data_IF_490388612125
#
_entry.id   IF_490388612125
#
_cell.length_a   1.000
_cell.length_b   1.000
_cell.length_c   1.000
_cell.angle_alpha   90.00
_cell.angle_beta   90.00
_cell.angle_gamma   90.00
#
_symmetry.space_group_name_H-M   'P 1'
#
loop_
_entity.id
_entity.type
_entity.pdbx_description
1 polymer ?
#
# COMPACT_ATOMS: atom_id res chain seq x y z
N UNK A 1 -31.63 -15.54 -12.42
CA UNK A 1 -30.32 -14.70 -13.08
C UNK A 1 -29.15 -14.69 -12.56
N UNK A 2 -28.65 -14.61 -11.56
CA UNK A 2 -27.40 -14.88 -10.67
C UNK A 2 -26.53 -15.72 -11.17
N UNK A 3 -27.19 -16.99 -11.50
CA UNK A 3 -26.45 -18.17 -10.92
C UNK A 3 -24.93 -18.69 -12.33
N UNK A 4 -24.97 -18.04 -12.88
CA UNK A 4 -24.58 -18.46 -13.95
C UNK A 4 -23.60 -17.45 -13.98
N UNK A 5 -23.23 -16.59 -13.40
CA UNK A 5 -22.42 -14.95 -13.12
C UNK A 5 -21.72 -15.87 -11.88
N UNK A 6 -22.61 -16.15 -10.99
CA UNK A 6 -21.62 -16.24 -9.18
C UNK A 6 -20.55 -17.79 -9.98
N UNK A 7 -21.08 -18.67 -10.78
CA UNK A 7 -20.34 -20.40 -10.86
C UNK A 7 -19.35 -20.06 -11.90
N UNK A 8 -19.81 -19.50 -13.07
CA UNK A 8 -18.79 -19.40 -14.34
C UNK A 8 -17.55 -18.47 -13.32
N UNK A 9 -17.20 -17.72 -12.95
CA UNK A 9 -16.43 -17.11 -13.32
C UNK A 9 -15.15 -17.84 -11.87
N UNK A 10 -15.51 -18.64 -10.99
CA UNK A 10 -15.01 -18.98 -10.57
C UNK A 10 -14.49 -20.58 -11.09
N UNK A 11 -15.38 -20.72 -12.12
CA UNK A 11 -14.55 -22.43 -13.04
C UNK A 11 -13.64 -22.11 -14.38
N UNK A 12 -14.28 -20.91 -14.65
CA UNK A 12 -12.95 -20.02 -15.97
C UNK A 12 -12.09 -20.30 -15.49
N UNK A 13 -10.87 -20.88 -16.37
CA UNK A 13 -9.64 -21.18 -16.49
C UNK A 13 -8.73 -19.63 -16.20
N UNK A 14 -8.27 -19.29 -15.71
CA UNK A 14 -7.26 -18.12 -16.11
C UNK A 14 -5.92 -18.50 -15.76
N UNK A 15 -4.79 -17.53 -15.65
CA UNK A 15 -3.71 -17.44 -15.64
C UNK A 15 -3.92 -16.72 -13.80
N UNK A 16 -4.48 -15.69 -13.62
CA UNK A 16 -4.76 -14.55 -12.64
C UNK A 16 -5.98 -14.43 -12.76
N UNK A 17 -7.17 -14.65 -11.13
CA UNK A 17 -8.25 -13.96 -10.64
C UNK A 17 -8.01 -12.32 -10.22
N UNK A 18 -8.68 -11.54 -10.29
CA UNK A 18 -8.77 -10.29 -9.41
C UNK A 18 -10.38 -10.00 -9.21
N UNK A 19 -10.90 -10.47 -7.89
CA UNK A 19 -12.15 -9.91 -7.42
C UNK A 19 -11.79 -8.35 -7.05
N UNK A 20 -12.55 -7.37 -8.20
CA UNK A 20 -12.70 -6.23 -7.95
C UNK A 20 -14.00 -5.72 -7.10
N UNK A 21 -15.34 -6.71 -7.06
CA UNK A 21 -16.09 -6.69 -6.47
C UNK A 21 -16.55 -7.98 -5.72
N UNK A 22 -18.19 -8.18 -5.26
CA UNK A 22 -18.70 -9.17 -5.09
C UNK A 22 -19.42 -8.94 -3.37
N UNK A 23 -19.75 -9.75 -2.47
CA UNK A 23 -20.12 -9.69 -1.32
C UNK A 23 -18.98 -10.50 -0.63
N UNK A 24 -18.54 -9.85 0.78
CA UNK A 24 -17.59 -10.22 1.68
C UNK A 24 -18.01 -11.61 1.88
N UNK A 25 -17.00 -12.72 1.95
CA UNK A 25 -16.58 -14.11 1.78
C UNK A 25 -18.01 -14.39 0.60
N UNK A 26 -17.66 -14.07 -0.57
CA UNK A 26 -18.12 -14.98 -1.53
C UNK A 26 -17.41 -16.28 -2.05
N UNK A 27 -16.03 -16.54 -1.39
CA UNK A 27 -15.63 -17.60 -0.99
C UNK A 27 -15.03 -17.83 0.12
N UNK A 28 -15.40 -18.76 0.74
CA UNK A 28 -15.32 -19.10 2.17
C UNK A 28 -15.07 -20.89 2.45
N UNK A 29 -14.74 -21.27 3.63
CA UNK A 29 -14.77 -22.67 4.16
C UNK A 29 -15.67 -23.90 3.49
N UNK A 30 -16.86 -23.11 2.75
CA UNK A 30 -18.07 -24.22 2.65
C UNK A 30 -17.55 -24.30 1.17
N UNK A 31 -17.16 -23.25 0.52
CA UNK A 31 -17.41 -23.30 -1.12
C UNK A 31 -16.16 -23.02 -1.99
N UNK A 32 -15.19 -23.20 -0.91
CA UNK A 32 -13.95 -22.54 -2.32
C UNK A 32 -13.69 -23.85 -2.86
N UNK A 33 -14.66 -24.93 -2.80
CA UNK A 33 -14.00 -25.90 -4.16
C UNK A 33 -14.55 -25.83 -5.52
N UNK A 34 -15.20 -24.52 -5.31
CA UNK A 34 -16.52 -24.43 -6.76
C UNK A 34 -15.14 -23.17 -7.23
N UNK A 35 -14.16 -23.41 -6.69
CA UNK A 35 -12.35 -22.57 -7.49
C UNK A 35 -11.67 -23.80 -7.86
N UNK A 36 -12.49 -24.87 -7.88
CA UNK A 36 -10.98 -26.24 -8.30
C UNK A 36 -12.34 -26.60 -9.62
N UNK A 37 -11.27 -26.96 -10.42
CA UNK A 37 -11.59 -27.64 -11.59
C UNK A 37 -11.57 -29.28 -11.59
N UNK A 38 -11.84 -29.86 -12.29
CA UNK A 38 -12.54 -31.87 -12.30
C UNK A 38 -11.09 -32.29 -11.96
N UNK A 39 -9.50 -31.53 -11.79
CA UNK A 39 -8.78 -32.29 -11.35
C UNK A 39 -8.02 -32.16 -9.86
N UNK A 40 -8.90 -30.97 -9.10
CA UNK A 40 -9.19 -30.48 -7.65
C UNK A 40 -7.60 -29.58 -7.96
N UNK A 41 -7.51 -28.98 -9.22
CA UNK A 41 -6.46 -27.90 -9.23
C UNK A 41 -7.61 -26.62 -9.20
N UNK A 42 -6.85 -25.52 -8.85
CA UNK A 42 -7.31 -23.95 -8.66
C UNK A 42 -7.37 -23.60 -10.19
N UNK A 43 -8.73 -22.90 -10.26
CA UNK A 43 -8.79 -22.44 -11.61
C UNK A 43 -7.84 -21.65 -12.05
N UNK A 44 -7.26 -20.64 -11.44
CA UNK A 44 -6.37 -19.43 -11.88
C UNK A 44 -5.21 -19.79 -10.76
N UNK A 45 -4.03 -19.44 -10.66
CA UNK A 45 -2.84 -19.48 -9.78
C UNK A 45 -2.72 -18.76 -8.97
N UNK A 46 -2.99 -17.67 -9.03
CA UNK A 46 -2.89 -15.98 -8.63
C UNK A 46 -4.14 -15.51 -8.31
N UNK A 47 -5.01 -14.98 -7.20
CA UNK A 47 -5.88 -14.38 -6.76
C UNK A 47 -5.25 -13.01 -5.79
N UNK A 48 -5.82 -11.86 -6.75
CA UNK A 48 -5.49 -10.49 -5.78
C UNK A 48 -6.48 -9.65 -5.56
N UNK A 49 -7.05 -10.01 -4.17
CA UNK A 49 -8.05 -9.49 -3.38
C UNK A 49 -8.03 -8.08 -3.95
N UNK A 50 -8.41 -7.38 -5.13
CA UNK A 50 -9.07 -6.19 -5.30
C UNK A 50 -10.15 -5.60 -4.27
N UNK A 51 -11.53 -6.59 -3.68
CA UNK A 51 -12.58 -6.40 -3.45
C UNK A 51 -12.15 -6.60 -1.54
N UNK A 52 -12.86 -6.00 -0.33
CA UNK A 52 -12.47 -5.94 0.52
C UNK A 52 -13.40 -7.21 1.12
N UNK A 53 -12.56 -8.14 1.59
CA UNK A 53 -12.87 -9.29 2.25
C UNK A 53 -13.30 -10.17 1.47
N UNK A 54 -13.17 -10.79 0.10
CA UNK A 54 -13.73 -11.19 -0.62
C UNK A 54 -13.32 -12.84 -0.41
N UNK A 55 -12.11 -13.24 0.12
CA UNK A 55 -12.06 -14.68 0.66
C UNK A 55 -12.45 -14.70 2.22
N UNK A 56 -12.97 -15.77 3.00
CA UNK A 56 -12.57 -16.06 4.40
C UNK A 56 -11.08 -16.56 4.52
N UNK A 57 -10.27 -16.63 5.87
CA UNK A 57 -9.17 -16.52 6.22
C UNK A 57 -8.67 -18.00 5.73
N UNK A 58 -10.57 -19.41 6.14
CA UNK A 58 -10.01 -20.41 5.71
C UNK A 58 -10.18 -20.79 4.42
N UNK A 59 -10.89 -20.15 3.42
CA UNK A 59 -11.02 -20.26 1.82
C UNK A 59 -9.38 -20.17 1.80
N UNK A 60 -9.03 -18.91 2.06
CA UNK A 60 -7.55 -18.71 1.50
C UNK A 60 -6.50 -19.18 2.09
N UNK A 61 -6.24 -19.96 3.20
CA UNK A 61 -5.72 -20.89 3.16
C UNK A 61 -5.63 -22.47 2.86
N UNK A 62 -6.98 -22.55 2.63
CA UNK A 62 -7.21 -24.01 1.48
C UNK A 62 -6.69 -24.16 0.04
N UNK A 63 -7.03 -23.04 -0.34
CA UNK A 63 -5.94 -22.27 -1.67
C UNK A 63 -4.99 -22.25 -1.89
N UNK A 64 -4.18 -21.42 -0.98
CA UNK A 64 -2.84 -21.50 -0.83
C UNK A 64 -2.29 -22.94 -0.87
N UNK A 65 -2.97 -23.77 0.41
CA UNK A 65 -2.04 -25.30 0.42
C UNK A 65 -2.62 -26.05 -0.89
N UNK A 66 -3.04 -25.32 -1.93
CA UNK A 66 -3.33 -26.11 -3.08
C UNK A 66 -2.51 -25.23 -4.03
N UNK A 67 -1.80 -24.63 -3.31
CA UNK A 67 -0.14 -24.09 -4.26
C UNK A 67 -1.14 -22.49 -5.11
N UNK A 68 -1.99 -22.25 -4.65
CA UNK A 68 -2.84 -20.59 -5.12
C UNK A 68 -1.89 -19.50 -4.46
N UNK A 69 -1.00 -18.59 -5.31
CA UNK A 69 -0.98 -17.45 -4.50
C UNK A 69 -2.15 -16.18 -4.39
N UNK A 70 -2.25 -16.27 -2.96
CA UNK A 70 -3.13 -15.57 -2.71
C UNK A 70 -3.01 -14.15 -1.88
N UNK A 71 -2.98 -13.24 -2.88
CA UNK A 71 -2.63 -11.57 -2.47
C UNK A 71 -3.78 -10.56 -1.45
N UNK A 72 -3.75 -10.68 -0.43
CA UNK A 72 -4.83 -10.22 1.04
C UNK A 72 -5.52 -8.84 0.50
N UNK A 73 -6.27 -8.48 0.24
CA UNK A 73 -7.04 -7.15 0.08
C UNK A 73 -6.26 -5.87 0.57
N UNK A 74 -5.92 -6.08 2.13
CA UNK A 74 -5.04 -5.28 2.63
C UNK A 74 -3.98 -4.35 2.04
N UNK A 75 -3.08 -5.36 1.11
CA UNK A 75 -2.00 -5.18 0.43
C UNK A 75 -2.98 -4.79 -1.42
N UNK A 76 -3.48 -5.39 -1.63
CA UNK A 76 -4.19 -5.23 -2.79
C UNK A 76 -5.08 -3.93 -3.22
N UNK A 77 -5.99 -3.49 -2.17
CA UNK A 77 -6.46 -2.17 -2.40
C UNK A 77 -6.25 -1.48 -1.68
N UNK A 78 -5.05 -0.83 -1.59
CA UNK A 78 -4.50 0.45 -0.96
C UNK A 78 -4.57 1.87 -1.99
N UNK A 79 -4.55 1.60 -3.33
CA UNK A 79 -4.38 2.56 -4.29
C UNK A 79 -5.86 3.53 -4.33
N UNK A 80 -6.76 3.36 -3.15
CA UNK A 80 -7.94 4.22 -3.20
C UNK A 80 -7.47 5.12 -1.97
N UNK A 81 -6.56 4.70 -1.14
CA UNK A 81 -6.39 5.72 -0.04
C UNK A 81 -5.42 6.53 -0.22
N UNK A 82 -4.64 6.17 -1.06
CA UNK A 82 -3.47 6.78 -1.62
C UNK A 82 -3.36 7.91 -2.30
N UNK A 83 -4.95 7.56 -3.43
CA UNK A 83 -5.19 8.62 -4.18
C UNK A 83 -5.93 9.59 -3.26
N UNK A 84 -6.93 9.24 -1.94
CA UNK A 84 -7.76 10.05 -1.10
C UNK A 84 -6.74 10.92 -0.94
N UNK A 85 -5.57 10.42 0.16
CA UNK A 85 -4.62 11.11 0.56
C UNK A 85 -3.70 12.28 -0.14
N UNK A 86 -3.53 11.66 -1.77
CA UNK A 86 -2.92 12.74 -2.27
C UNK A 86 -3.83 13.87 -3.31
N UNK A 87 -5.57 13.82 -2.89
CA UNK A 87 -6.21 14.52 -3.36
C UNK A 87 -6.55 15.73 -2.37
N UNK A 88 -6.56 15.21 -0.86
CA UNK A 88 -6.21 15.90 0.02
C UNK A 88 -5.07 16.83 -0.21
N UNK A 89 -4.11 16.44 -0.02
CA UNK A 89 -2.84 16.99 -0.82
C UNK A 89 -2.89 18.07 -1.30
N UNK A 90 -3.18 17.51 -3.18
CA UNK A 90 -3.21 18.77 -3.75
C UNK A 90 -3.64 19.77 -3.44
N UNK A 91 -5.10 19.77 -2.18
CA UNK A 91 -6.49 20.76 -1.80
C UNK A 91 -5.80 21.86 -1.11
N UNK A 92 -4.68 20.98 -0.03
CA UNK A 92 -3.98 21.67 1.05
C UNK A 92 -3.12 22.82 -0.20
N UNK A 93 -2.06 22.54 -0.90
CA UNK A 93 -0.93 22.95 -1.54
C UNK A 93 -1.72 23.88 -2.78
N UNK A 94 -2.52 23.79 -3.72
CA UNK A 94 -3.37 24.40 -4.73
C UNK A 94 -4.69 24.76 -5.12
N UNK A 95 -4.65 26.19 -5.60
CA UNK A 95 -6.22 26.69 -5.98
C UNK A 95 -6.92 25.73 -6.92
N UNK A 96 -8.14 26.06 -6.73
CA UNK A 96 -9.22 25.14 -7.90
C UNK A 96 -8.54 25.09 -8.82
N UNK A 97 -8.57 26.56 -9.23
CA UNK A 97 -7.74 27.01 -10.96
C UNK A 97 -6.64 26.30 -10.99
N UNK A 98 -5.86 25.85 -10.21
CA UNK A 98 -4.27 25.97 -10.63
C UNK A 98 -4.38 24.08 -10.35
N UNK A 99 -5.47 23.58 -10.11
CA UNK A 99 -5.72 22.48 -10.23
C UNK A 99 -5.91 21.76 -11.41
N UNK A 100 -7.21 22.66 -11.92
CA UNK A 100 -7.97 22.17 -13.30
C UNK A 100 -6.61 22.17 -13.95
N UNK A 101 -5.88 23.27 -14.12
CA UNK A 101 -5.17 23.77 -15.07
C UNK A 101 -3.64 22.47 -15.20
N UNK A 102 -3.38 21.59 -13.92
CA UNK A 102 -2.47 20.72 -14.34
C UNK A 102 -2.91 18.75 -13.73
N UNK A 103 -4.06 19.32 -14.03
CA UNK A 103 -5.15 17.88 -13.73
C UNK A 103 -4.37 16.48 -14.11
N UNK A 104 -4.25 16.59 -15.41
CA UNK A 104 -3.69 15.55 -16.28
C UNK A 104 -2.20 14.93 -16.03
N UNK A 105 -1.39 16.29 -15.76
CA UNK A 105 -0.10 15.93 -15.06
C UNK A 105 -0.46 15.38 -13.84
N UNK A 106 -1.14 15.89 -12.94
CA UNK A 106 -1.27 15.21 -11.43
C UNK A 106 -2.10 14.26 -11.73
N UNK A 107 -2.60 13.80 -11.88
CA UNK A 107 -3.43 12.09 -12.38
C UNK A 107 -1.71 11.53 -12.36
N UNK A 108 -1.48 11.69 -13.32
CA UNK A 108 -0.83 10.95 -14.07
C UNK A 108 1.05 10.23 -13.00
N UNK A 109 1.13 11.63 -11.91
CA UNK A 109 2.02 10.97 -11.50
C UNK A 109 1.21 10.66 -9.99
N UNK A 110 0.05 10.84 -9.65
CA UNK A 110 -0.50 10.42 -8.87
C UNK A 110 -0.79 8.60 -9.47
N UNK A 111 -1.13 8.18 -10.13
CA UNK A 111 -0.82 7.04 -10.83
C UNK A 111 0.55 6.59 -10.76
N UNK A 112 1.76 6.70 -10.78
CA UNK A 112 2.98 6.52 -10.90
C UNK A 112 3.21 6.29 -8.99
N UNK A 113 2.67 6.92 -8.54
CA UNK A 113 2.97 6.84 -6.94
C UNK A 113 2.18 5.43 -6.23
N UNK A 114 1.29 5.61 -7.20
CA UNK A 114 0.31 4.33 -6.75
C UNK A 114 0.67 2.74 -7.39
N UNK A 115 1.48 3.20 -8.63
CA UNK A 115 2.16 1.53 -9.42
C UNK A 115 3.45 1.67 -8.50
N UNK A 116 4.22 2.66 -8.03
CA UNK A 116 5.40 2.09 -7.62
C UNK A 116 5.30 1.95 -5.77
N UNK A 117 4.17 1.80 -4.92
CA UNK A 117 3.71 0.98 -3.55
C UNK A 117 3.16 0.18 -4.29
N UNK A 118 2.31 -0.39 -5.13
CA UNK A 118 2.05 -1.59 -4.92
C UNK A 118 3.27 -2.75 -5.66
N UNK A 119 4.07 -2.23 -6.40
CA UNK A 119 5.36 -2.67 -6.75
C UNK A 119 6.09 -3.34 -5.95
N UNK A 120 6.15 -2.18 -4.67
CA UNK A 120 6.98 -2.28 -3.50
C UNK A 120 7.17 -3.47 -2.58
N UNK A 121 5.24 -3.01 -2.60
CA UNK A 121 4.66 -4.25 -1.45
C UNK A 121 4.52 -5.78 -1.83
N UNK A 122 4.33 -5.69 -3.43
CA UNK A 122 4.22 -7.55 -3.67
C UNK A 122 5.83 -8.02 -4.15
N UNK A 123 6.91 -6.67 -4.27
CA UNK A 123 8.14 -7.73 -4.10
C UNK A 123 8.84 -7.93 -2.95
N UNK A 124 7.94 -6.94 -1.96
CA UNK A 124 8.36 -7.42 -0.14
C UNK A 124 7.78 -8.77 -0.31
N UNK A 125 6.70 -8.79 -0.62
CA UNK A 125 5.50 -10.35 -0.23
C UNK A 125 6.06 -11.07 -1.03
N UNK A 126 6.68 -11.24 -1.83
CA UNK A 126 7.15 -11.91 -3.09
C UNK A 126 8.37 -12.98 -2.08
N UNK A 127 9.23 -11.69 -1.78
CA UNK A 127 10.67 -12.19 -1.72
C UNK A 127 10.89 -12.80 -0.42
N UNK A 128 9.78 -12.30 1.07
CA UNK A 128 9.54 -12.92 1.90
C UNK A 128 8.84 -14.18 1.82
N UNK A 129 8.19 -14.66 0.80
CA UNK A 129 7.98 -15.90 0.74
C UNK A 129 8.52 -16.75 0.28
N UNK A 130 9.58 -16.17 -0.96
CA UNK A 130 10.70 -17.12 -1.12
C UNK A 130 12.06 -17.34 0.06
N UNK A 131 12.39 -16.37 0.48
CA UNK A 131 13.07 -16.99 1.62
C UNK A 131 12.20 -17.69 3.12
N UNK A 132 11.34 -17.45 3.48
CA UNK A 132 10.92 -18.12 4.60
C UNK A 132 9.57 -19.29 4.75
N UNK A 133 9.23 -19.21 3.23
CA UNK A 133 8.35 -20.23 3.15
C UNK A 133 6.45 -19.52 3.62
N UNK A 134 6.41 -18.59 4.25
CA UNK A 134 5.21 -18.46 5.02
C UNK A 134 4.17 -17.60 4.15
N UNK A 135 2.80 -17.76 4.17
CA UNK A 135 1.86 -17.72 3.89
C UNK A 135 1.85 -16.63 3.13
N UNK A 136 1.31 -16.63 1.66
CA UNK A 136 1.15 -14.89 1.23
C UNK A 136 0.42 -13.52 2.06
N UNK A 137 -0.69 -14.69 2.44
CA UNK A 137 -1.91 -13.94 3.41
C UNK A 137 -1.82 -13.43 4.60
N UNK A 138 -0.66 -14.64 5.32
CA UNK A 138 0.03 -13.63 6.51
C UNK A 138 0.69 -12.82 6.55
N UNK A 139 2.20 -12.65 5.37
CA UNK A 139 3.15 -11.65 5.06
C UNK A 139 2.56 -10.51 4.69
N UNK A 140 1.02 -10.24 4.00
CA UNK A 140 0.56 -9.39 3.66
C UNK A 140 0.06 -8.77 4.74
N UNK A 141 -0.73 -9.24 5.77
CA UNK A 141 -1.03 -8.71 7.46
C UNK A 141 0.16 -7.69 7.90
N UNK A 142 1.35 -8.87 8.30
CA UNK A 142 2.77 -8.63 8.34
C UNK A 142 3.14 -7.16 8.05
N UNK A 143 3.40 -7.03 6.89
CA UNK A 143 3.29 -5.93 6.05
C UNK A 143 2.88 -4.83 6.69
N UNK A 144 1.37 -4.86 6.42
CA UNK A 144 0.43 -4.00 7.22
C UNK A 144 0.93 -3.15 8.28
N UNK A 145 0.65 -4.28 9.08
CA UNK A 145 1.05 -4.07 10.49
C UNK A 145 1.99 -3.43 10.69
N UNK A 146 3.20 -3.78 10.32
CA UNK A 146 4.88 -3.38 10.31
C UNK A 146 4.76 -2.03 10.11
N UNK A 147 4.08 -1.43 9.00
CA UNK A 147 3.64 -0.07 8.03
C UNK A 147 3.00 0.86 9.51
N UNK A 148 2.17 0.25 10.29
CA UNK A 148 1.05 0.95 10.83
C UNK A 148 1.98 0.98 12.49
N UNK A 149 3.03 0.23 12.83
CA UNK A 149 3.02 0.63 13.91
C UNK A 149 4.48 1.55 13.90
N UNK A 150 4.88 1.45 12.99
CA UNK A 150 6.15 2.31 12.98
C UNK A 150 5.69 3.97 12.48
N UNK A 151 4.40 3.76 11.49
CA UNK A 151 3.81 4.93 11.64
C UNK A 151 3.52 5.68 12.47
N UNK A 152 2.97 4.77 13.86
CA UNK A 152 2.27 5.25 15.16
C UNK A 152 3.06 5.87 16.04
N UNK A 153 4.45 4.77 15.87
CA UNK A 153 5.91 5.33 16.63
C UNK A 153 5.80 6.73 16.40
N UNK A 154 6.47 7.40 15.15
CA UNK A 154 6.80 8.28 14.57
C UNK A 154 5.81 9.24 14.72
N UNK A 155 4.30 9.26 14.59
CA UNK A 155 3.55 10.08 14.58
C UNK A 155 3.44 10.70 16.51
N UNK A 156 3.24 9.71 17.24
CA UNK A 156 3.81 9.99 18.85
C UNK A 156 5.03 10.84 18.66
N UNK A 157 6.25 10.13 18.59
CA UNK A 157 7.40 11.14 18.51
C UNK A 157 7.34 12.60 17.92
N UNK A 158 6.64 12.92 17.02
CA UNK A 158 6.40 13.96 16.01
C UNK A 158 5.62 15.14 16.50
N UNK A 159 4.54 14.71 17.77
CA UNK A 159 3.63 15.22 17.82
C UNK A 159 4.31 16.24 19.01
N UNK A 160 5.13 15.74 19.37
CA UNK A 160 6.00 17.17 20.50
C UNK A 160 6.99 17.90 19.87
N UNK A 161 7.07 17.57 18.52
CA UNK A 161 8.29 18.33 17.88
C UNK A 161 8.00 19.50 17.17
N UNK A 162 8.61 20.50 16.92
CA UNK A 162 8.37 21.76 16.17
C UNK A 162 9.10 21.07 15.16
N UNK A 163 8.28 21.14 13.60
CA UNK A 163 8.64 20.82 12.38
C UNK A 163 9.86 22.32 11.81
N UNK A 164 10.69 22.49 11.56
CA UNK A 164 11.38 22.85 10.44
C UNK A 164 10.74 24.01 9.53
N UNK A 165 11.21 25.05 9.55
CA UNK A 165 11.11 25.54 8.14
C UNK A 165 12.11 25.66 6.79
N UNK A 166 13.03 24.80 7.03
CA UNK A 166 14.04 24.64 6.01
C UNK A 166 13.91 24.04 5.51
N UNK A 167 13.80 23.98 3.46
CA UNK A 167 13.75 22.71 2.69
C UNK A 167 14.79 21.90 3.04
N UNK A 168 15.99 22.08 3.35
CA UNK A 168 16.70 21.11 3.66
C UNK A 168 16.89 20.58 5.12
N UNK A 169 15.87 20.47 5.74
CA UNK A 169 15.80 20.02 7.14
C UNK A 169 15.41 18.20 6.45
N UNK A 170 16.28 16.83 7.26
CA UNK A 170 15.71 15.81 7.15
C UNK A 170 14.61 15.59 6.99
N UNK A 171 13.69 15.74 7.98
CA UNK A 171 12.04 15.91 7.75
C UNK A 171 10.90 16.60 6.75
N UNK A 172 11.69 17.73 6.71
CA UNK A 172 11.08 18.38 5.16
C UNK A 172 11.94 17.62 4.09
N UNK A 173 12.35 17.68 4.06
CA UNK A 173 12.69 16.50 2.81
C UNK A 173 12.59 15.74 2.46
N UNK A 174 11.94 14.89 3.71
CA UNK A 174 10.68 13.51 3.50
C UNK A 174 9.28 13.95 2.78
N UNK A 175 9.14 14.98 3.90
CA UNK A 175 7.78 15.64 3.50
C UNK A 175 7.61 16.24 1.67
N UNK A 176 8.71 16.62 1.07
CA UNK A 176 8.46 17.16 0.20
C UNK A 176 8.63 15.92 -0.99
N UNK A 177 9.40 15.32 -0.56
CA UNK A 177 9.99 13.34 -1.74
C UNK A 177 8.37 12.56 -1.45
N UNK A 178 7.65 13.10 -0.08
CA UNK A 178 6.10 12.03 -0.44
C UNK A 178 5.13 12.39 -1.51
N UNK A 179 5.41 13.90 -2.02
CA UNK A 179 4.52 15.00 -2.86
C UNK A 179 4.91 14.55 -4.15
N UNK A 180 3.87 14.42 -5.32
CA UNK A 180 3.96 14.48 -6.76
C UNK A 180 4.50 15.54 -7.02
N UNK A 181 5.75 15.04 -8.05
CA UNK A 181 6.69 16.30 -8.86
C UNK A 181 5.92 17.26 -8.86
N UNK A 182 5.01 17.52 -9.77
CA UNK A 182 4.71 18.75 -9.67
C UNK A 182 4.26 19.70 -8.77
N UNK A 183 3.90 19.12 -7.69
CA UNK A 183 3.76 20.07 -6.17
C UNK A 183 5.40 20.12 -6.04
N UNK A 184 6.40 19.53 -5.68
CA UNK A 184 7.64 19.87 -5.16
C UNK A 184 8.46 20.89 -6.31
N UNK A 185 7.91 21.24 -7.60
CA UNK A 185 8.42 22.33 -8.46
C UNK A 185 7.84 22.96 -8.76
N UNK A 186 6.31 23.50 -8.26
CA UNK A 186 5.56 24.68 -8.59
C UNK A 186 4.86 24.61 -7.31
N UNK A 187 4.58 24.31 -6.11
CA UNK A 187 4.17 24.43 -5.21
C UNK A 187 4.77 24.19 -3.78
N UNK A 188 5.92 23.91 -3.72
CA UNK A 188 7.22 24.26 -2.61
C UNK A 188 6.08 24.65 -1.69
N UNK A 189 5.83 26.30 -1.41
CA UNK A 189 5.41 27.11 -0.76
C UNK A 189 4.14 26.15 0.20
N UNK A 190 3.48 26.06 -0.96
CA UNK A 190 2.00 25.55 -0.38
C UNK A 190 2.25 23.86 0.28
N UNK A 191 3.22 23.19 0.34
CA UNK A 191 3.48 21.90 0.83
C UNK A 191 4.33 22.29 2.30
N UNK A 192 5.10 23.82 2.45
CA UNK A 192 5.30 23.93 3.52
C UNK A 192 4.42 24.79 4.49
N UNK A 193 3.46 25.52 3.80
CA UNK A 193 2.59 26.24 4.78
C UNK A 193 1.20 25.34 4.66
N UNK A 194 1.39 24.10 5.09
CA UNK A 194 0.52 22.85 5.25
C UNK A 194 0.25 22.89 6.81
N UNK A 195 -0.97 22.62 7.53
CA UNK A 195 -0.81 22.36 8.85
C UNK A 195 -0.10 21.22 9.22
N UNK A 196 0.93 21.62 10.56
CA UNK A 196 1.67 20.64 10.95
C UNK A 196 1.72 18.81 11.09
N UNK A 197 0.02 18.98 11.29
CA UNK A 197 -0.44 17.75 11.91
C UNK A 197 -0.58 17.07 10.16
N UNK A 198 -1.13 17.66 9.56
CA UNK A 198 -0.79 17.14 8.20
C UNK A 198 0.63 16.82 7.95
N UNK A 199 1.46 17.77 7.87
CA UNK A 199 2.93 17.25 7.46
C UNK A 199 3.39 16.40 8.47
N UNK A 200 3.41 16.14 9.68
CA UNK A 200 3.87 15.20 10.66
C UNK A 200 3.21 13.37 9.72
N UNK A 201 1.62 13.72 9.76
CA UNK A 201 1.36 12.30 9.13
C UNK A 201 1.65 11.86 7.83
N UNK A 202 2.41 12.77 7.02
CA UNK A 202 2.70 12.78 5.84
C UNK A 202 4.28 12.27 6.08
N UNK A 203 5.38 12.67 7.12
CA UNK A 203 6.55 12.60 7.13
C UNK A 203 6.53 11.25 7.94
N UNK A 204 5.88 10.35 8.80
CA UNK A 204 5.55 9.36 9.46
C UNK A 204 4.98 8.17 9.02
N UNK A 205 3.87 8.46 7.34
CA UNK A 205 3.34 7.23 6.46
C UNK A 205 4.41 7.48 5.80
N UNK A 206 5.95 8.60 5.09
CA UNK A 206 6.49 8.13 3.98
C UNK A 206 8.06 7.51 4.73
N UNK A 207 8.35 7.14 5.72
CA UNK A 207 9.72 6.56 6.59
C UNK A 207 9.04 5.54 6.90
N UNK A 208 7.67 5.01 6.97
CA UNK A 208 7.53 3.74 7.73
C UNK A 208 7.42 2.82 6.36
N UNK A 209 6.82 3.33 5.33
CA UNK A 209 6.58 2.20 4.64
C UNK A 209 7.47 2.04 3.65
N UNK A 210 8.51 3.22 3.55
CA UNK A 210 9.85 3.02 2.92
C UNK A 210 10.92 2.22 3.79
N UNK A 211 10.81 2.02 4.83
CA UNK A 211 11.45 1.40 5.67
C UNK A 211 11.19 -0.05 5.46
N UNK A 212 10.16 -0.24 5.95
CA UNK A 212 9.68 -1.57 5.49
C UNK A 212 9.51 -2.25 4.20
N UNK A 213 9.34 -1.55 3.33
CA UNK A 213 9.88 -2.01 1.90
C UNK A 213 11.39 -2.22 1.57
N UNK A 214 12.34 -1.29 2.28
CA UNK A 214 13.95 -1.43 2.21
C UNK A 214 14.50 -2.65 3.17
N UNK A 215 13.91 -2.08 4.04
CA UNK A 215 14.86 -2.89 4.97
C UNK A 215 13.94 -4.32 5.55
N UNK A 216 12.41 -4.98 4.88
CA UNK A 216 11.84 -6.29 4.97
C UNK A 216 11.33 -6.07 6.40
N UNK A 217 10.89 -7.46 6.91
CA UNK A 217 10.04 -7.43 8.12
C UNK A 217 10.46 -7.76 9.61
N UNK A 218 11.76 -8.50 9.33
CA UNK A 218 12.66 -8.93 10.49
C UNK A 218 13.46 -7.54 11.22
N UNK A 219 13.26 -6.32 10.79
CA UNK A 219 13.73 -5.51 11.38
C UNK A 219 13.41 -4.56 12.43
N UNK A 220 13.59 -4.66 13.30
CA UNK A 220 13.08 -4.79 14.74
C UNK A 220 13.76 -3.24 15.42
N UNK A 221 14.18 -2.58 15.28
CA UNK A 221 14.68 -1.10 16.18
C UNK A 221 13.53 -0.22 16.89
N UNK A 222 13.50 0.42 17.68
CA UNK A 222 13.07 1.19 17.96
C UNK A 222 13.49 2.36 17.33
N UNK A 223 12.63 3.04 16.26
CA UNK A 223 12.06 3.70 15.27
C UNK A 223 12.82 5.36 15.59
N UNK A 224 12.06 5.69 17.14
CA UNK A 224 12.68 6.83 17.25
C UNK A 224 13.95 7.38 17.61
N UNK A 225 14.57 5.88 18.42
CA UNK A 225 15.70 6.20 18.82
C UNK A 225 16.97 6.43 17.51
N UNK A 226 16.56 6.16 15.88
CA UNK A 226 17.46 6.06 15.10
C UNK A 226 16.82 7.20 14.04
N UNK A 227 15.69 7.42 14.41
CA UNK A 227 15.41 8.29 13.57
C UNK A 227 16.33 9.48 12.30
N UNK A 228 17.08 10.15 13.49
CA UNK A 228 17.68 11.25 13.31
C UNK A 228 18.85 10.64 11.96
N UNK A 229 19.33 9.41 12.07
CA UNK A 229 20.25 8.75 11.33
C UNK A 229 19.36 7.99 9.74
N UNK A 230 18.03 7.54 10.05
CA UNK A 230 16.85 7.16 9.45
C UNK A 230 16.74 8.25 8.11
N UNK A 231 16.70 9.52 8.59
CA UNK A 231 16.47 10.31 7.91
C UNK A 231 17.11 11.22 7.14
N UNK A 232 18.51 10.88 7.54
CA UNK A 232 19.18 11.57 6.69
C UNK A 232 20.47 10.34 5.92
N UNK A 233 19.35 9.25 5.82
CA UNK A 233 20.22 8.04 4.69
C UNK A 233 19.57 8.34 3.32
N UNK A 234 20.60 8.18 2.76
CA UNK A 234 20.37 8.91 1.43
C UNK A 234 19.34 7.51 0.51
N UNK A 235 19.37 6.35 0.98
CA UNK A 235 18.59 5.17 0.45
C UNK A 235 17.23 5.96 0.82
N UNK A 236 16.76 6.56 1.61
CA UNK A 236 15.50 7.25 1.50
C UNK A 236 14.94 8.09 0.52
N UNK A 237 15.72 8.77 -0.26
CA UNK A 237 15.07 9.44 -1.27
C UNK A 237 15.24 9.00 -2.24
N UNK A 238 16.03 7.96 -2.92
CA UNK A 238 16.17 7.11 -4.30
C UNK A 238 14.73 6.53 -4.39
N UNK A 239 14.55 6.82 -6.07
CA UNK A 239 13.33 6.78 -6.72
C UNK A 239 13.00 4.80 -6.71
#
# INVERSE_FOLDING_TARGET
MNYLYRNNVHQTKTDAFVPGGGRPRTLNESNYQTYLDETGKPTSKIIVEGANLYLTPEARRALELLGTVVLKDSSCNKGGVICSSLEVLSSLCMSEEDFLSHKQEYIKEVLGIIGKAALNEARLILQTHQQTGEWFTDISEKVSEKINLFKYQLLDYLETQELSNDPKDPLVRCLIHYCPPLLRKKYLKGILNMPDIHKKAIIACYISSRLVYKRGLDWNPSISDILPLIAQDPDLFED
#
